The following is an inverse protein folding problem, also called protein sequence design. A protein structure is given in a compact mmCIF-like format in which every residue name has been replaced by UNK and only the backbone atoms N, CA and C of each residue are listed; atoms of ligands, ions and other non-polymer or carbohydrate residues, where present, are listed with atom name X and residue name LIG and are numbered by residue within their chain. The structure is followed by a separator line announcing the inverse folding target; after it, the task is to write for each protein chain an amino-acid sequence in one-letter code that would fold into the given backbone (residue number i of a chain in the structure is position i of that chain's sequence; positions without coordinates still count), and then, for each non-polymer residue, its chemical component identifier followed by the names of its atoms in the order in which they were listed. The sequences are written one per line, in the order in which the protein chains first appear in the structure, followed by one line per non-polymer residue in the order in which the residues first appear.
data_IF_195621759856
#
_entry.id   IF_195621759856
#
_cell.length_a   1.000
_cell.length_b   1.000
_cell.length_c   1.000
_cell.angle_alpha   90.00
_cell.angle_beta   90.00
_cell.angle_gamma   90.00
#
_symmetry.space_group_name_H-M   'P 1'
#
loop_
_entity.id
_entity.type
_entity.pdbx_description
1 polymer ?
#
# COMPACT_ATOMS: atom_id res chain seq x y z
N UNK A 1 -29.50 -17.53 -17.34
CA UNK A 1 -28.79 -16.50 -17.42
C UNK A 1 -27.63 -15.81 -16.69
N UNK A 2 -26.88 -15.60 -17.21
CA UNK A 2 -25.41 -15.64 -17.06
C UNK A 2 -25.10 -13.83 -16.97
N UNK A 3 -24.71 -13.79 -15.01
CA UNK A 3 -24.65 -12.22 -14.70
C UNK A 3 -23.12 -12.40 -15.41
N UNK A 4 -22.44 -13.37 -15.67
CA UNK A 4 -20.62 -13.09 -15.91
C UNK A 4 -19.98 -12.61 -14.51
N UNK A 5 -19.12 -11.57 -14.89
CA UNK A 5 -18.16 -11.32 -13.87
C UNK A 5 -18.71 -10.25 -12.69
N UNK A 6 -19.09 -10.16 -11.39
CA UNK A 6 -19.70 -8.58 -10.40
C UNK A 6 -18.48 -8.90 -9.69
N UNK A 7 -18.36 -7.65 -9.40
CA UNK A 7 -17.51 -7.07 -8.32
C UNK A 7 -18.30 -7.36 -7.10
N UNK A 8 -17.49 -7.55 -5.70
CA UNK A 8 -17.86 -8.23 -4.54
C UNK A 8 -18.64 -6.74 -4.05
N UNK A 9 -19.53 -6.93 -3.58
CA UNK A 9 -20.48 -5.70 -2.63
C UNK A 9 -21.60 -5.29 -4.04
N UNK A 10 -21.48 -5.51 -4.88
CA UNK A 10 -22.49 -5.20 -6.13
C UNK A 10 -23.74 -6.16 -6.36
N UNK A 11 -24.45 -5.50 -7.14
CA UNK A 11 -25.34 -5.93 -7.67
C UNK A 11 -25.72 -6.16 -9.09
N UNK A 12 -25.96 -7.36 -10.03
CA UNK A 12 -26.11 -7.34 -11.23
C UNK A 12 -27.56 -7.27 -11.26
N UNK A 13 -28.20 -6.99 -12.38
CA UNK A 13 -29.72 -7.06 -12.96
C UNK A 13 -29.47 -8.11 -14.66
N UNK A 14 -30.34 -8.35 -14.90
CA UNK A 14 -30.80 -9.37 -16.23
C UNK A 14 -32.40 -9.56 -16.22
N UNK A 15 -32.51 -9.51 -17.60
CA UNK A 15 -34.08 -9.41 -18.03
C UNK A 15 -34.30 -11.20 -18.43
N UNK A 16 -35.06 -11.57 -17.91
CA UNK A 16 -36.11 -13.07 -18.20
C UNK A 16 -37.00 -12.70 -19.04
N UNK A 17 -37.28 -13.08 -20.20
CA UNK A 17 -38.16 -13.11 -21.31
C UNK A 17 -39.11 -14.52 -20.95
N UNK A 18 -39.98 -14.05 -20.38
CA UNK A 18 -41.24 -15.29 -20.22
C UNK A 18 -42.47 -15.03 -21.23
N UNK A 19 -42.42 -15.88 -22.15
CA UNK A 19 -43.26 -15.93 -22.88
C UNK A 19 -44.26 -17.19 -23.47
N UNK A 20 -45.52 -17.34 -23.57
CA UNK A 20 -46.57 -18.33 -23.98
C UNK A 20 -46.30 -18.37 -25.14
N UNK A 21 -46.14 -19.82 -25.92
CA UNK A 21 -46.28 -20.49 -27.54
C UNK A 21 -48.32 -20.52 -27.57
N UNK A 22 -48.94 -21.30 -26.63
CA UNK A 22 -50.11 -21.09 -26.82
C UNK A 22 -51.20 -20.30 -27.20
N UNK A 23 -51.34 -19.39 -27.57
CA UNK A 23 -52.15 -18.30 -27.93
C UNK A 23 -52.93 -18.25 -26.70
N UNK A 24 -52.71 -18.72 -25.60
CA UNK A 24 -53.48 -18.56 -23.85
C UNK A 24 -53.03 -17.84 -22.79
N UNK A 25 -53.58 -17.14 -22.17
CA UNK A 25 -52.67 -16.07 -20.79
C UNK A 25 -52.05 -17.55 -20.29
N UNK A 26 -50.97 -17.36 -20.05
CA UNK A 26 -49.97 -17.99 -18.62
C UNK A 26 -50.77 -17.18 -17.23
N UNK A 27 -50.77 -18.46 -16.22
CA UNK A 27 -50.78 -17.79 -15.07
C UNK A 27 -49.54 -18.35 -13.86
N UNK A 28 -48.89 -17.41 -14.10
CA UNK A 28 -47.19 -18.62 -13.67
C UNK A 28 -46.49 -17.59 -12.38
N UNK A 29 -45.63 -18.14 -11.43
CA UNK A 29 -45.36 -17.75 -10.26
C UNK A 29 -43.63 -18.05 -10.43
N UNK A 30 -43.12 -17.18 -9.80
CA UNK A 30 -41.14 -17.44 -9.97
C UNK A 30 -40.76 -17.09 -8.97
N UNK A 31 -39.88 -17.72 -8.55
CA UNK A 31 -39.73 -18.02 -7.37
C UNK A 31 -37.55 -18.59 -7.70
N UNK A 32 -37.01 -18.09 -6.98
CA UNK A 32 -35.38 -18.44 -6.65
C UNK A 32 -34.78 -19.31 -5.23
N UNK A 33 -34.14 -19.80 -5.46
CA UNK A 33 -33.68 -21.11 -4.66
C UNK A 33 -32.38 -20.37 -3.72
N UNK A 34 -32.18 -19.40 -4.23
CA UNK A 34 -30.65 -18.57 -3.43
C UNK A 34 -31.23 -17.62 -2.51
N UNK A 35 -31.20 -17.22 -1.70
CA UNK A 35 -31.07 -15.57 -1.00
C UNK A 35 -30.25 -14.55 -1.96
N UNK A 36 -29.40 -14.74 -2.42
CA UNK A 36 -28.80 -13.73 -3.32
C UNK A 36 -29.07 -13.24 -4.90
N UNK A 37 -30.31 -14.08 -5.32
CA UNK A 37 -31.14 -14.11 -6.12
C UNK A 37 -32.30 -13.48 -5.76
N UNK A 38 -32.56 -12.21 -6.45
CA UNK A 38 -33.79 -12.05 -6.20
C UNK A 38 -34.72 -11.43 -7.41
N UNK A 39 -35.75 -11.72 -7.47
CA UNK A 39 -37.00 -11.43 -8.71
C UNK A 39 -37.65 -10.28 -8.87
N UNK A 40 -38.20 -9.48 -9.15
CA UNK A 40 -38.61 -8.23 -9.33
C UNK A 40 -40.34 -8.28 -9.39
N UNK A 41 -41.16 -9.21 -9.96
CA UNK A 41 -42.40 -9.76 -9.64
C UNK A 41 -42.27 -11.17 -9.53
N UNK A 42 -43.16 -12.14 -8.14
CA UNK A 42 -43.14 -13.44 -8.00
C UNK A 42 -44.33 -14.23 -8.64
N UNK A 43 -45.63 -13.37 -9.05
CA UNK A 43 -46.31 -13.95 -10.02
C UNK A 43 -46.94 -12.92 -11.31
N UNK A 44 -47.32 -13.56 -12.22
CA UNK A 44 -47.64 -13.02 -13.57
C UNK A 44 -48.74 -13.58 -14.06
N UNK A 45 -49.80 -12.79 -14.58
CA UNK A 45 -51.01 -13.32 -15.15
C UNK A 45 -50.67 -12.77 -16.72
N UNK A 46 -50.02 -13.19 -17.97
CA UNK A 46 -49.70 -12.45 -18.97
C UNK A 46 -49.20 -13.84 -20.25
N UNK A 47 -49.64 -13.67 -21.66
CA UNK A 47 -49.08 -14.53 -22.71
C UNK A 47 -47.47 -13.91 -22.97
N UNK A 48 -47.05 -12.78 -22.22
CA UNK A 48 -45.86 -12.64 -22.26
C UNK A 48 -45.80 -11.67 -20.86
N UNK A 49 -44.25 -12.09 -20.78
CA UNK A 49 -44.13 -10.83 -19.40
C UNK A 49 -42.25 -11.52 -19.36
N UNK A 50 -41.66 -9.88 -18.87
CA UNK A 50 -40.18 -9.53 -18.57
C UNK A 50 -40.13 -9.91 -17.07
N UNK A 51 -39.32 -10.43 -16.73
CA UNK A 51 -39.12 -10.53 -15.49
C UNK A 51 -37.68 -10.23 -14.90
N UNK A 52 -37.24 -8.94 -14.11
CA UNK A 52 -35.77 -8.80 -14.18
C UNK A 52 -35.24 -9.42 -12.38
N UNK A 53 -34.20 -10.33 -12.87
CA UNK A 53 -33.72 -11.06 -12.00
C UNK A 53 -32.45 -10.14 -11.32
N UNK A 54 -31.95 -10.14 -9.87
CA UNK A 54 -31.59 -9.53 -9.51
C UNK A 54 -30.40 -9.85 -8.65
N UNK A 55 -29.12 -10.47 -9.32
CA UNK A 55 -27.72 -10.89 -7.99
C UNK A 55 -27.41 -10.08 -7.13
N UNK A 56 -27.21 -10.14 -6.00
CA UNK A 56 -26.48 -9.21 -4.87
C UNK A 56 -25.13 -10.07 -4.45
N UNK A 57 -24.14 -9.48 -4.54
CA UNK A 57 -22.81 -10.57 -4.40
C UNK A 57 -22.29 -9.84 -2.87
N UNK A 58 -23.34 -8.87 -2.27
CA UNK A 58 -22.91 -8.12 -0.62
C UNK A 58 -21.96 -9.54 0.24
N UNK A 59 -23.38 -10.43 0.45
CA UNK A 59 -23.04 -11.52 1.23
C UNK A 59 -22.09 -12.63 0.21
N UNK A 60 -21.15 -12.55 -0.85
CA UNK A 60 -20.62 -13.45 -1.43
C UNK A 60 -19.05 -13.36 -1.71
N UNK A 61 -18.25 -14.55 -1.44
CA UNK A 61 -16.83 -14.61 -1.52
C UNK A 61 -16.26 -13.80 -2.51
N UNK A 62 -15.33 -13.33 -2.50
CA UNK A 62 -14.60 -12.89 -4.15
C UNK A 62 -14.08 -13.77 -4.12
N UNK A 63 -14.15 -13.95 -5.91
CA UNK A 63 -12.85 -14.88 -6.43
C UNK A 63 -13.60 -16.29 -6.58
N UNK A 64 -14.83 -16.84 -6.04
CA UNK A 64 -15.98 -17.43 -6.20
C UNK A 64 -16.83 -17.42 -7.36
N UNK A 65 -17.12 -18.66 -7.53
CA UNK A 65 -18.18 -18.72 -8.65
C UNK A 65 -19.67 -19.65 -7.89
N UNK A 66 -20.66 -18.80 -7.84
CA UNK A 66 -22.02 -19.07 -7.79
C UNK A 66 -22.98 -19.41 -8.70
N UNK A 67 -24.11 -20.40 -8.46
CA UNK A 67 -24.88 -21.01 -9.15
C UNK A 67 -26.58 -20.96 -8.59
N UNK A 68 -27.04 -20.50 -8.66
CA UNK A 68 -28.58 -20.46 -8.44
C UNK A 68 -29.37 -21.10 -9.41
N UNK A 69 -30.72 -21.72 -9.54
CA UNK A 69 -31.94 -21.49 -10.09
C UNK A 69 -32.62 -20.66 -9.87
N UNK A 70 -33.69 -20.40 -10.96
CA UNK A 70 -35.15 -19.65 -11.23
C UNK A 70 -35.99 -20.75 -11.28
N UNK A 71 -37.12 -20.74 -10.75
CA UNK A 71 -38.24 -21.80 -11.05
C UNK A 71 -39.44 -21.12 -11.48
N UNK A 72 -39.59 -21.09 -12.40
CA UNK A 72 -40.93 -20.63 -12.98
C UNK A 72 -42.11 -21.80 -13.40
N UNK A 73 -43.12 -21.23 -12.27
CA UNK A 73 -44.18 -22.96 -12.33
C UNK A 73 -45.66 -22.21 -13.08
N UNK A 74 -46.23 -23.04 -13.65
CA UNK A 74 -47.33 -22.30 -14.32
C UNK A 74 -48.28 -23.36 -13.88
N UNK A 75 -49.49 -22.84 -14.12
CA UNK A 75 -50.86 -23.57 -13.91
C UNK A 75 -51.23 -24.42 -15.01
N UNK A 76 -50.74 -23.74 -16.48
CA UNK A 76 -51.46 -24.24 -17.17
C UNK A 76 -50.13 -24.13 -18.58
N UNK A 77 -48.73 -24.49 -18.51
CA UNK A 77 -47.83 -24.06 -19.23
C UNK A 77 -46.52 -25.02 -19.11
N UNK A 78 -46.57 -25.82 -17.79
CA UNK A 78 -45.54 -26.67 -17.47
C UNK A 78 -44.65 -25.50 -16.37
N UNK A 79 -43.84 -26.60 -15.55
CA UNK A 79 -42.40 -25.46 -14.89
C UNK A 79 -41.26 -25.53 -15.82
N UNK A 80 -40.83 -24.36 -15.84
CA UNK A 80 -39.19 -24.32 -16.23
C UNK A 80 -38.11 -23.77 -15.46
N UNK A 81 -37.20 -24.72 -15.14
CA UNK A 81 -35.92 -24.21 -14.56
C UNK A 81 -34.72 -23.44 -15.39
N UNK A 82 -34.60 -22.27 -14.90
CA UNK A 82 -34.06 -21.23 -15.61
C UNK A 82 -32.28 -21.31 -14.89
N UNK A 83 -31.14 -21.82 -15.01
CA UNK A 83 -29.98 -22.06 -14.63
C UNK A 83 -29.32 -20.35 -14.44
N UNK A 84 -28.93 -20.04 -12.84
CA UNK A 84 -28.57 -18.72 -13.22
C UNK A 84 -26.92 -18.89 -12.90
N UNK A 85 -26.21 -18.47 -13.21
CA UNK A 85 -24.73 -18.52 -12.84
C UNK A 85 -24.08 -16.72 -12.68
N UNK A 86 -23.10 -16.76 -11.88
CA UNK A 86 -21.92 -15.54 -11.78
C UNK A 86 -20.65 -16.04 -11.22
N UNK A 87 -19.78 -15.14 -11.33
CA UNK A 87 -18.32 -15.23 -11.05
C UNK A 87 -18.28 -13.72 -9.91
N UNK A 88 -18.06 -14.00 -8.49
CA UNK A 88 -17.51 -12.79 -7.64
C UNK A 88 -15.91 -12.63 -8.22
N UNK A 89 -16.21 -11.12 -8.99
CA UNK A 89 -14.33 -10.68 -9.19
C UNK A 89 -13.52 -11.22 -7.52
N UNK A 90 -12.56 -11.68 -7.89
CA UNK A 90 -11.59 -11.84 -6.68
C UNK A 90 -11.09 -10.20 -6.01
N UNK A 91 -10.45 -10.18 -4.88
CA UNK A 91 -9.91 -9.25 -4.74
C UNK A 91 -8.58 -8.79 -5.03
N UNK A 92 -8.60 -7.45 -5.48
CA UNK A 92 -7.23 -7.44 -6.31
C UNK A 92 -6.05 -7.02 -5.43
N UNK A 93 -4.72 -8.33 -5.21
CA UNK A 93 -3.98 -7.90 -4.16
C UNK A 93 -2.55 -7.63 -4.76
N UNK A 94 -2.05 -7.03 -4.04
CA UNK A 94 -0.77 -6.42 -4.61
C UNK A 94 0.54 -7.25 -3.81
N UNK A 95 1.39 -7.96 -4.50
CA UNK A 95 2.55 -8.37 -4.04
C UNK A 95 3.83 -7.68 -4.23
N UNK A 96 4.88 -7.20 -3.55
CA UNK A 96 5.81 -6.74 -3.65
C UNK A 96 6.95 -7.88 -3.99
N UNK A 97 7.37 -7.38 -5.05
CA UNK A 97 8.81 -8.25 -5.65
C UNK A 97 9.93 -7.05 -5.97
N UNK A 98 11.06 -7.54 -6.19
CA UNK A 98 11.91 -7.46 -7.23
C UNK A 98 13.44 -6.32 -6.10
N UNK A 99 12.77 -6.33 -4.74
CA UNK A 99 13.60 -5.69 -3.71
C UNK A 99 14.47 -6.51 -3.85
N UNK A 100 15.96 -6.15 -4.20
CA UNK A 100 17.09 -6.69 -3.80
C UNK A 100 17.24 -7.07 -2.18
N UNK A 101 17.66 -8.01 -1.24
CA UNK A 101 18.08 -8.12 -0.42
C UNK A 101 19.59 -6.89 0.38
N UNK A 102 20.47 -6.58 -0.98
CA UNK A 102 21.83 -6.19 -0.73
C UNK A 102 21.80 -5.37 -1.65
N UNK A 103 22.61 -4.49 -1.80
CA UNK A 103 23.59 -2.82 -2.41
C UNK A 103 24.86 -2.63 -2.33
N UNK A 104 25.69 -3.47 -3.25
CA UNK A 104 26.82 -2.87 -2.86
C UNK A 104 27.27 -1.95 -3.93
N UNK A 105 27.52 -0.98 -3.76
CA UNK A 105 28.45 0.32 -3.99
C UNK A 105 30.01 -0.22 -4.44
N UNK A 106 30.46 -1.21 -3.71
CA UNK A 106 31.96 -1.68 -4.11
C UNK A 106 32.73 -0.59 -3.46
N UNK A 107 34.48 -0.52 -3.84
CA UNK A 107 35.18 -0.13 -3.16
C UNK A 107 34.70 1.61 -3.83
N UNK A 108 34.90 2.96 -3.24
CA UNK A 108 34.14 4.25 -3.46
C UNK A 108 35.44 5.11 -3.23
N UNK A 109 35.59 5.66 -3.72
CA UNK A 109 36.45 6.91 -3.37
C UNK A 109 36.14 8.31 -2.40
N UNK A 110 36.96 8.63 -1.12
CA UNK A 110 36.40 9.18 -0.35
C UNK A 110 36.13 11.06 -1.24
N UNK A 111 34.67 11.57 -0.57
CA UNK A 111 34.34 12.61 -1.19
C UNK A 111 33.22 12.51 -2.29
N UNK A 112 33.27 11.03 -2.72
CA UNK A 112 32.48 11.24 -4.22
C UNK A 112 30.72 10.37 -3.87
N UNK A 113 29.97 10.51 -4.48
CA UNK A 113 28.78 10.11 -5.09
C UNK A 113 28.16 9.20 -5.86
N UNK A 114 28.02 8.34 -5.10
CA UNK A 114 27.31 6.83 -6.15
C UNK A 114 26.17 7.03 -6.84
N UNK A 115 25.18 6.23 -7.54
CA UNK A 115 23.91 5.98 -7.43
C UNK A 115 23.98 4.70 -8.31
N UNK A 116 22.58 3.87 -8.03
CA UNK A 116 22.24 2.85 -8.12
C UNK A 116 20.80 3.04 -8.41
N UNK A 117 20.25 2.69 -9.53
CA UNK A 117 18.81 2.40 -9.84
C UNK A 117 18.50 1.18 -9.35
N UNK A 118 16.98 1.61 -8.69
CA UNK A 118 16.34 -0.21 -7.75
C UNK A 118 15.36 0.13 -8.30
N UNK A 119 14.73 -1.45 -8.98
CA UNK A 119 13.71 -0.88 -9.50
C UNK A 119 12.67 -2.18 -8.21
N UNK A 120 11.43 -1.30 -7.94
CA UNK A 120 10.05 -2.44 -7.26
C UNK A 120 9.04 -2.91 -8.29
N UNK A 121 8.56 -4.04 -8.57
CA UNK A 121 8.14 -4.91 -8.92
C UNK A 121 6.40 -5.23 -8.49
N UNK A 122 5.24 -5.15 -8.91
CA UNK A 122 3.98 -6.09 -8.09
C UNK A 122 3.77 -6.96 -9.05
N UNK A 123 4.33 -8.47 -8.15
CA UNK A 123 3.84 -10.17 -8.70
C UNK A 123 2.41 -10.35 -8.60
N UNK A 124 1.75 -9.28 -7.85
CA UNK A 124 -0.07 -9.50 -7.54
C UNK A 124 -0.98 -8.81 -8.53
N UNK A 125 -2.05 -8.76 -8.51
CA UNK A 125 -2.99 -8.40 -9.33
C UNK A 125 -3.66 -7.03 -9.40
N UNK A 126 -3.27 -6.34 -7.45
CA UNK A 126 -4.18 -4.96 -7.48
C UNK A 126 -2.74 -3.59 -7.74
N UNK A 127 -3.16 -3.00 -7.63
CA UNK A 127 -1.69 -1.93 -7.39
C UNK A 127 -1.03 -1.86 -6.10
N UNK A 128 -0.03 -1.73 -6.88
CA UNK A 128 1.39 -1.65 -5.54
C UNK A 128 1.50 0.02 -5.12
N UNK A 129 1.21 0.11 -4.05
CA UNK A 129 1.39 1.32 -3.49
C UNK A 129 2.09 1.91 -2.10
N UNK A 130 3.13 2.30 -1.72
CA UNK A 130 3.95 2.56 -1.06
C UNK A 130 4.84 3.82 -0.86
N UNK A 131 6.21 3.56 0.36
CA UNK A 131 6.73 4.53 0.67
C UNK A 131 8.39 3.60 0.06
N UNK A 132 9.06 4.66 0.50
CA UNK A 132 10.53 4.11 0.86
C UNK A 132 11.07 4.79 1.47
N UNK A 133 11.96 4.60 2.58
CA UNK A 133 12.82 5.66 3.68
C UNK A 133 14.08 5.05 4.41
N UNK A 134 14.96 5.97 4.12
CA UNK A 134 15.57 5.36 5.24
C UNK A 134 16.16 6.15 6.06
N UNK A 135 17.08 5.82 7.12
CA UNK A 135 17.68 6.57 8.15
C UNK A 135 18.93 7.06 8.46
N UNK A 136 19.79 6.27 7.11
CA UNK A 136 21.36 6.09 7.39
C UNK A 136 21.91 7.47 6.68
N UNK A 137 22.51 8.49 6.96
CA UNK A 137 22.51 9.52 6.72
C UNK A 137 23.71 10.43 5.81
N UNK A 138 24.48 8.65 5.28
CA UNK A 138 25.19 9.38 3.87
C UNK A 138 24.41 7.93 2.74
N UNK A 139 22.87 7.92 2.84
CA UNK A 139 22.11 7.50 1.94
C UNK A 139 20.99 8.46 1.62
N UNK A 140 20.72 8.53 0.09
CA UNK A 140 19.66 9.70 -0.31
C UNK A 140 18.94 8.40 -1.47
N UNK A 141 17.73 9.31 -1.47
CA UNK A 141 17.18 8.05 -2.30
C UNK A 141 15.85 9.08 -3.22
N UNK A 142 16.16 9.36 -4.32
CA UNK A 142 15.45 9.93 -5.25
C UNK A 142 13.66 10.43 -5.26
N UNK A 143 12.90 9.20 -5.11
CA UNK A 143 11.58 9.20 -5.04
C UNK A 143 11.57 8.43 -3.47
N UNK A 144 10.35 8.91 -2.66
CA UNK A 144 9.82 8.23 -1.00
C UNK A 144 8.62 7.61 -1.58
N UNK A 145 7.79 7.82 -2.70
CA UNK A 145 6.29 7.83 -2.51
C UNK A 145 6.33 6.91 -4.13
N UNK A 146 5.32 5.81 -4.34
CA UNK A 146 4.96 5.12 -5.39
C UNK A 146 3.47 4.55 -5.49
N UNK A 147 2.79 5.00 -6.40
CA UNK A 147 1.76 4.09 -7.04
C UNK A 147 1.75 3.53 -8.15
N UNK A 148 2.43 2.59 -8.36
CA UNK A 148 3.00 1.46 -9.68
C UNK A 148 3.16 0.47 -9.31
N UNK A 149 2.51 -0.26 -10.11
CA UNK A 149 3.14 -1.76 -10.79
C UNK A 149 4.90 -2.10 -11.22
N UNK A 150 5.17 -1.13 -11.46
CA UNK A 150 6.74 -1.19 -11.38
C UNK A 150 7.44 0.65 -11.04
N UNK A 151 8.07 0.23 -10.25
CA UNK A 151 8.61 1.40 -9.96
C UNK A 151 9.79 1.72 -9.83
N UNK A 152 10.50 2.62 -10.06
CA UNK A 152 12.50 2.68 -10.81
C UNK A 152 12.76 4.25 -9.83
N UNK A 153 13.80 3.56 -9.17
CA UNK A 153 13.98 4.93 -8.08
C UNK A 153 15.38 4.74 -7.98
N UNK A 154 16.34 5.78 -7.98
CA UNK A 154 17.55 5.90 -7.41
C UNK A 154 18.00 5.70 -5.67
N UNK A 155 18.94 4.90 -5.61
CA UNK A 155 19.58 4.63 -4.15
C UNK A 155 21.08 5.59 -4.54
N UNK A 156 21.20 6.74 -3.59
CA UNK A 156 22.22 7.54 -3.87
C UNK A 156 23.56 7.41 -2.15
N UNK A 157 24.67 6.81 -2.37
CA UNK A 157 25.05 7.08 -1.19
C UNK A 157 26.49 8.13 -1.60
N UNK A 158 26.48 8.93 -0.58
CA UNK A 158 27.64 10.04 -0.79
C UNK A 158 28.47 9.41 0.43
N UNK A 159 30.09 9.99 -0.04
CA UNK A 159 31.24 9.32 1.09
C UNK A 159 31.75 10.78 1.06
N UNK A 160 31.29 11.20 1.47
CA UNK A 160 32.27 13.18 1.88
C UNK A 160 32.77 13.18 3.47
N UNK A 161 30.95 12.23 4.11
CA UNK A 161 31.18 12.15 5.63
C UNK A 161 31.53 11.12 6.07
N UNK A 162 32.21 10.30 5.03
CA UNK A 162 32.64 8.76 5.59
C UNK A 162 34.47 8.59 6.04
N UNK A 163 34.12 7.43 7.06
CA UNK A 163 36.03 7.39 7.03
C UNK A 163 36.23 6.01 6.16
N UNK A 164 37.51 6.14 5.93
CA UNK A 164 38.13 4.65 5.58
C UNK A 164 37.72 3.25 6.61
N UNK A 165 36.77 2.49 5.76
CA UNK A 165 36.78 1.54 5.94
C UNK A 165 35.04 1.05 5.11
N UNK A 166 34.90 -0.02 5.90
CA UNK A 166 33.50 -0.90 5.33
C UNK A 166 32.23 0.12 6.06
N UNK A 167 30.89 0.24 5.34
CA UNK A 167 29.90 1.33 6.01
C UNK A 167 28.86 0.34 5.39
N UNK A 168 27.58 0.39 6.34
CA UNK A 168 26.67 -0.45 6.36
C UNK A 168 25.28 0.52 6.45
N UNK A 169 24.62 0.72 5.96
CA UNK A 169 23.14 1.29 5.98
C UNK A 169 22.13 0.70 5.45
N UNK A 170 20.66 0.55 5.69
CA UNK A 170 19.56 0.47 5.35
C UNK A 170 18.66 1.30 4.40
N UNK A 171 17.34 0.87 4.21
CA UNK A 171 16.66 1.35 3.40
C UNK A 171 15.18 0.65 3.79
N UNK A 172 14.01 0.83 4.13
CA UNK A 172 12.70 0.19 4.06
C UNK A 172 11.85 0.19 3.27
N UNK A 173 11.02 -0.57 2.32
CA UNK A 173 10.43 -0.35 1.89
C UNK A 173 8.46 -0.39 2.66
N UNK A 174 8.07 0.16 2.69
CA UNK A 174 6.71 -0.10 2.84
C UNK A 174 5.18 -0.22 1.85
N UNK A 175 4.78 -1.00 1.57
CA UNK A 175 3.96 -1.09 1.04
C UNK A 175 2.65 -2.27 1.21
N UNK A 176 1.53 -1.82 0.08
CA UNK A 176 0.30 -2.75 0.57
C UNK A 176 0.66 -4.18 -0.01
N UNK A 177 1.60 -4.31 -0.73
CA UNK A 177 2.07 -6.13 -1.00
C UNK A 177 3.19 -6.56 -0.45
N UNK A 178 2.98 -5.56 0.82
CA UNK A 178 4.34 -5.98 1.84
C UNK A 178 5.59 -5.51 2.10
N UNK A 179 6.47 -5.56 3.65
CA UNK A 179 7.60 -4.76 3.41
C UNK A 179 8.69 -5.39 3.08
N UNK A 180 9.71 -4.54 2.92
CA UNK A 180 11.19 -5.18 2.09
C UNK A 180 11.95 -4.79 2.69
N UNK A 181 13.33 -4.54 3.42
CA UNK A 181 13.93 -4.24 4.15
C UNK A 181 15.74 -4.79 2.88
N UNK A 182 16.15 -3.23 2.52
CA UNK A 182 17.06 -3.47 1.73
C UNK A 182 18.23 -3.38 2.19
N UNK A 183 19.83 -3.54 2.14
CA UNK A 183 21.19 -3.53 3.04
C UNK A 183 21.78 -2.64 1.63
N UNK A 184 22.79 -2.02 2.12
CA UNK A 184 23.51 -1.10 1.42
C UNK A 184 24.53 -0.65 1.73
N UNK A 185 25.91 -1.43 1.44
CA UNK A 185 27.24 -1.77 1.34
C UNK A 185 27.97 -1.12 0.54
N UNK A 186 29.28 -0.34 1.53
CA UNK A 186 30.03 0.58 0.56
C UNK A 186 31.34 0.58 0.88
N UNK A 187 32.28 0.53 0.46
CA UNK A 187 33.94 0.45 0.73
C UNK A 187 34.11 1.71 0.43
N UNK A 188 34.99 2.16 1.49
CA UNK A 188 35.75 3.84 1.21
C UNK A 188 36.86 3.28 1.74
N UNK A 189 38.16 3.50 0.67
CA UNK A 189 39.54 3.05 0.73
C UNK A 189 39.82 4.42 1.57
N UNK A 190 41.30 4.09 1.91
CA UNK A 190 41.84 4.74 2.81
C UNK A 190 42.98 5.89 1.80
N UNK A 191 42.89 6.90 2.28
CA UNK A 191 43.89 7.75 1.28
C UNK A 191 44.96 7.51 1.54
N UNK A 192 45.77 7.43 0.22
CA UNK A 192 47.22 7.21 0.02
C UNK A 192 47.78 8.49 0.20
N UNK A 193 48.75 8.27 1.15
CA UNK A 193 49.54 9.58 1.56
C UNK A 193 50.33 10.59 0.71
N UNK A 194 50.22 9.85 -1.12
CA UNK A 194 51.47 10.32 -1.88
C UNK A 194 51.03 10.85 -2.69
N UNK A 195 50.13 12.10 -2.89
CA UNK A 195 50.29 12.76 -3.93
C UNK A 195 49.98 14.51 -3.26
N UNK A 196 50.73 15.03 -4.00
CA UNK A 196 50.66 16.76 -3.19
C UNK A 196 51.74 17.55 -2.84
N UNK A 197 53.08 17.24 -3.22
CA UNK A 197 54.33 18.04 -2.66
C UNK A 197 53.63 19.84 -2.59
N UNK A 198 53.60 20.76 -2.06
CA UNK A 198 55.01 22.38 -1.59
C UNK A 198 54.62 22.29 0.16
N UNK A 199 55.54 22.31 0.32
CA UNK A 199 56.28 22.36 2.16
C UNK A 199 56.33 24.19 1.89
N UNK A 200 54.88 24.25 2.78
CA UNK A 200 55.60 26.01 3.14
C UNK A 200 55.59 26.39 4.74
N UNK A 201 57.12 26.54 4.92
CA UNK A 201 57.12 26.57 6.16
C UNK A 201 56.48 27.59 7.01
N UNK A 202 56.03 26.88 7.96
CA UNK A 202 54.83 27.60 8.70
C UNK A 202 55.93 28.88 10.06
N UNK A 203 55.61 29.87 9.79
CA UNK A 203 56.12 30.85 10.75
C UNK A 203 55.18 30.94 11.84
N UNK A 204 55.50 30.48 13.10
CA UNK A 204 54.32 30.51 14.09
C UNK A 204 53.60 31.57 14.19
N UNK A 205 52.37 32.19 14.49
CA UNK A 205 52.01 32.84 15.29
C UNK A 205 51.47 32.86 16.23
N UNK A 206 51.78 33.77 17.24
CA UNK A 206 51.46 33.94 18.83
C UNK A 206 50.11 33.29 19.57
N UNK A 207 49.43 32.77 20.62
CA UNK A 207 48.18 32.42 20.78
C UNK A 207 47.67 33.11 20.70
N UNK A 208 46.29 33.34 20.47
CA UNK A 208 44.67 34.08 20.54
C UNK A 208 44.15 34.38 22.25
N UNK A 209 44.16 35.47 22.65
CA UNK A 209 42.96 35.31 24.10
C UNK A 209 41.80 34.71 23.94
N UNK A 210 41.04 34.70 24.79
CA UNK A 210 40.46 33.33 25.17
C UNK A 210 38.99 33.96 24.45
N UNK A 211 38.13 33.17 23.68
CA UNK A 211 36.90 33.87 23.31
C UNK A 211 35.88 33.14 24.04
N UNK A 212 34.65 33.38 24.45
CA UNK A 212 33.86 33.31 25.31
C UNK A 212 32.87 31.71 24.23
N UNK A 213 32.23 30.95 25.60
CA UNK A 213 31.90 29.84 24.64
C UNK A 213 30.52 30.23 23.55
N UNK A 214 31.38 29.85 22.48
CA UNK A 214 30.10 29.57 21.16
C UNK A 214 28.89 28.82 21.62
N UNK A 215 27.70 29.14 20.96
CA UNK A 215 26.45 28.32 21.57
C UNK A 215 26.04 27.30 21.15
N UNK A 216 25.89 26.27 21.44
CA UNK A 216 25.80 24.64 21.15
C UNK A 216 24.59 24.64 19.95
N UNK A 217 25.31 24.01 18.87
CA UNK A 217 24.49 23.60 17.25
C UNK A 217 23.19 22.49 18.58
N UNK A 218 22.50 22.78 17.46
CA UNK A 218 20.84 22.20 18.20
C UNK A 218 21.28 20.22 18.18
N UNK A 219 21.20 20.32 19.98
CA UNK A 219 21.09 18.37 19.71
C UNK A 219 19.58 18.10 19.08
N UNK A 220 19.61 17.06 18.36
CA UNK A 220 18.60 16.49 17.64
C UNK A 220 18.18 15.61 19.34
N UNK A 221 17.36 16.46 20.44
CA UNK A 221 16.72 15.91 21.44
C UNK A 221 15.77 14.69 20.88
N UNK A 222 15.83 13.87 21.64
CA UNK A 222 14.80 12.67 22.14
C UNK A 222 13.51 13.50 22.76
N UNK A 223 12.33 12.82 22.07
CA UNK A 223 11.03 13.54 22.21
C UNK A 223 10.56 13.47 23.66
N UNK A 224 10.71 14.58 23.86
CA UNK A 224 10.40 14.82 25.25
C UNK A 224 9.13 14.66 25.77
N UNK A 225 8.87 14.59 27.02
CA UNK A 225 7.35 13.92 27.52
C UNK A 225 6.40 14.71 27.06
N UNK A 226 6.73 15.92 26.89
CA UNK A 226 5.48 16.44 26.06
C UNK A 226 5.02 16.74 24.66
N UNK A 227 5.63 16.24 23.50
CA UNK A 227 6.04 15.82 21.98
C UNK A 227 5.33 14.09 21.99
N UNK A 228 5.97 12.97 22.71
CA UNK A 228 5.18 11.88 22.72
C UNK A 228 3.52 12.17 23.44
N UNK A 229 3.57 12.52 24.04
CA UNK A 229 2.13 12.96 24.60
C UNK A 229 0.94 13.17 23.44
N UNK A 230 1.34 14.54 23.03
CA UNK A 230 0.98 15.12 21.74
C UNK A 230 0.61 14.00 20.82
N UNK A 231 1.49 13.00 20.02
CA UNK A 231 1.74 12.48 18.98
C UNK A 231 0.85 11.05 19.38
N UNK A 232 0.63 10.52 21.09
CA UNK A 232 -0.27 9.68 20.79
C UNK A 232 -1.84 9.83 21.28
N UNK A 233 -2.08 11.52 21.53
CA UNK A 233 -3.67 12.09 21.29
C UNK A 233 -3.22 12.34 19.91
N UNK A 234 -3.01 12.52 18.77
CA UNK A 234 -3.23 12.32 17.57
C UNK A 234 -3.57 10.95 16.76
N UNK A 235 -2.56 10.28 17.37
CA UNK A 235 -2.94 8.56 17.11
C UNK A 235 -3.97 8.36 17.60
N UNK A 236 -4.82 8.47 18.11
CA UNK A 236 -6.06 7.98 19.20
C UNK A 236 -7.17 8.55 18.71
N UNK A 237 -6.92 9.92 17.75
CA UNK A 237 -7.74 10.44 17.19
C UNK A 237 -8.75 10.00 15.78
N UNK A 238 -7.37 9.21 14.96
CA UNK A 238 -7.17 8.55 13.81
C UNK A 238 -7.82 7.40 13.56
N UNK A 239 -9.18 7.29 13.53
CA UNK A 239 -10.24 6.16 12.71
C UNK A 239 -9.57 5.29 11.68
N UNK A 240 -9.10 3.74 11.88
CA UNK A 240 -8.77 3.37 10.85
C UNK A 240 -9.59 2.44 9.99
N UNK A 241 -9.24 2.69 8.37
CA UNK A 241 -10.33 2.48 7.78
C UNK A 241 -9.48 1.15 6.57
N UNK A 242 -8.60 0.08 7.84
CA UNK A 242 -8.28 -0.64 7.22
C UNK A 242 -7.39 -1.42 7.87
N UNK A 243 -7.47 -2.87 8.04
CA UNK A 243 -7.23 -3.70 9.63
C UNK A 243 -4.91 -3.00 9.43
N UNK A 244 -4.79 -3.20 8.26
CA UNK A 244 -3.03 -2.18 7.77
C UNK A 244 -3.12 -1.42 9.16
N UNK A 245 -4.11 -0.12 8.53
CA UNK A 245 -3.96 0.87 9.41
C UNK A 245 -4.15 0.87 11.02
N UNK A 246 -4.62 -0.41 11.47
CA UNK A 246 -4.66 -0.20 12.69
C UNK A 246 -3.24 -0.83 13.56
N UNK A 247 -2.72 -1.61 12.26
CA UNK A 247 -1.58 -2.29 12.95
C UNK A 247 -0.17 -1.50 12.51
N UNK A 248 -0.44 -0.40 11.76
CA UNK A 248 0.46 0.72 11.56
C UNK A 248 0.32 1.71 12.92
N UNK A 249 -0.81 1.93 13.38
CA UNK A 249 -1.03 3.26 14.52
C UNK A 249 -0.46 2.46 15.88
N UNK A 250 -1.09 1.25 16.08
CA UNK A 250 -0.23 -0.02 17.24
C UNK A 250 1.41 0.18 16.99
N UNK A 251 1.66 -0.25 15.67
CA UNK A 251 3.26 0.11 15.71
C UNK A 251 3.80 1.00 16.27
N UNK A 252 3.39 2.78 15.74
CA UNK A 252 3.64 3.62 16.07
C UNK A 252 3.59 3.82 17.42
N UNK A 253 2.64 3.51 17.79
CA UNK A 253 2.25 3.99 19.42
C UNK A 253 3.05 3.33 20.24
N UNK A 254 3.48 1.93 19.98
CA UNK A 254 4.60 1.35 20.76
C UNK A 254 5.85 1.74 20.63
N UNK A 255 6.12 2.43 19.48
CA UNK A 255 7.36 3.21 19.06
C UNK A 255 7.87 4.61 20.23
N UNK A 256 6.77 4.43 19.76
CA UNK A 256 5.77 6.55 20.74
C UNK A 256 6.49 6.39 22.63
N UNK A 257 6.00 5.66 22.73
CA UNK A 257 5.60 5.03 23.90
C UNK A 257 7.29 4.45 25.17
N UNK A 258 8.30 3.22 23.71
CA UNK A 258 9.22 3.39 23.89
C UNK A 258 10.55 4.56 23.74
N UNK A 259 9.42 5.77 23.95
CA UNK A 259 10.66 6.53 23.73
C UNK A 259 11.91 6.60 22.47
N UNK A 260 11.23 5.94 21.30
CA UNK A 260 12.18 5.92 20.14
C UNK A 260 11.79 7.35 19.21
N UNK A 261 12.93 7.72 18.64
CA UNK A 261 12.40 8.94 17.50
C UNK A 261 11.80 8.17 16.62
N UNK A 262 10.85 9.33 15.88
CA UNK A 262 10.02 8.87 14.88
C UNK A 262 10.74 9.08 13.60
N UNK A 263 10.64 8.38 12.47
CA UNK A 263 11.57 9.23 11.42
C UNK A 263 10.32 10.39 10.55
N UNK A 264 11.11 10.74 9.75
CA UNK A 264 10.14 11.83 8.99
C UNK A 264 8.89 11.62 8.33
N UNK A 265 9.46 10.48 7.79
CA UNK A 265 7.86 9.80 7.01
C UNK A 265 7.06 9.07 8.00
N UNK A 266 7.05 8.71 9.08
CA UNK A 266 5.91 8.23 10.21
C UNK A 266 5.56 9.12 10.34
N UNK A 267 6.29 10.58 11.28
CA UNK A 267 5.14 11.37 11.48
C UNK A 267 4.74 11.66 10.68
N UNK A 268 4.74 12.14 9.17
CA UNK A 268 4.17 12.51 8.32
C UNK A 268 3.33 11.80 7.63
N UNK A 269 3.19 10.27 8.11
CA UNK A 269 1.69 9.58 8.34
C UNK A 269 0.99 9.76 9.46
N UNK A 270 1.45 9.73 10.28
CA UNK A 270 0.32 10.59 11.57
C UNK A 270 -0.38 11.84 10.66
N UNK A 271 0.30 12.72 10.48
CA UNK A 271 -0.54 14.13 9.74
C UNK A 271 -1.21 13.79 8.42
N UNK A 272 -0.93 12.64 7.50
CA UNK A 272 -1.47 12.43 6.54
C UNK A 272 -3.15 11.71 6.96
N UNK A 273 -3.08 10.47 7.91
CA UNK A 273 -3.87 10.15 8.42
C UNK A 273 -5.10 10.78 9.46
N UNK A 274 -4.19 11.84 10.16
CA UNK A 274 -5.22 13.13 10.88
C UNK A 274 -5.98 14.06 9.95
N UNK A 275 -5.04 14.13 8.64
CA UNK A 275 -6.00 15.67 7.98
C UNK A 275 -6.94 14.23 6.87
N UNK A 276 -7.07 13.36 7.07
CA UNK A 276 -7.85 12.30 5.95
C UNK A 276 -9.51 12.29 6.87
N UNK A 277 -8.96 12.19 8.63
CA UNK A 277 -10.15 12.42 9.28
C UNK A 277 -10.61 13.77 9.36
N UNK A 278 -10.14 14.45 8.95
CA UNK A 278 -10.81 16.48 9.33
C UNK A 278 -11.80 16.58 8.20
N UNK A 279 -11.84 16.15 7.00
CA UNK A 279 -12.38 16.47 5.94
C UNK A 279 -13.57 15.42 5.53
N UNK A 280 -13.94 14.63 6.76
CA UNK A 280 -15.23 14.17 6.68
C UNK A 280 -16.24 14.92 7.80
#
# INVERSE_FOLDING_TARGET
LDFGILTAGSTGRLALKVQNVGGRTLFGEVSSNRAWVTVNQRSFISSSVVVFVTADTSGLRAGQAYSAQIVVKTLNGGDEVVPVTLRVAATAEPQLAGAPSIIDFGETEPGTRKVRTVSLTNSGSGTLIGTVATRTPWLALSEQQFRANTFSFEVIATTANLAPGEHSGQFQVFSNGGPATVTVVIQVPARDPGTGLASRTAVSPAPPPPEDPEPASPSLETPGPALQRELLARILRIEPESDWERDLLMALTRMIQAGRPLAPGELAKIYELEARGADA
#
